data_IF_682006108591
#
_entry.id   IF_682006108591
#
_cell.length_a   1.000
_cell.length_b   1.000
_cell.length_c   1.000
_cell.angle_alpha   90.00
_cell.angle_beta   90.00
_cell.angle_gamma   90.00
#
_symmetry.space_group_name_H-M   'P 1'
#
loop_
_entity.id
_entity.type
_entity.pdbx_description
1 polymer ?
#
# COMPACT_ATOMS: atom_id res chain seq x y z
N UNK A 1 -12.25 -23.26 53.50
CA UNK A 1 -11.20 -22.28 54.32
C UNK A 1 -10.60 -21.52 53.56
N UNK A 2 -9.39 -20.59 54.02
CA UNK A 2 -9.32 -19.32 53.75
C UNK A 2 -8.25 -19.32 52.71
N UNK A 3 -8.23 -18.63 51.85
CA UNK A 3 -6.92 -17.05 51.30
C UNK A 3 -5.15 -17.87 51.00
N UNK A 4 -4.40 -17.35 50.66
CA UNK A 4 -4.50 -16.14 49.97
C UNK A 4 -3.68 -15.55 49.12
N UNK A 5 -3.31 -14.98 48.06
CA UNK A 5 -2.93 -14.50 47.08
C UNK A 5 -1.09 -14.63 47.60
N UNK A 6 -0.30 -13.90 46.05
CA UNK A 6 0.76 -13.44 46.47
C UNK A 6 0.96 -12.24 45.24
N UNK A 7 1.43 -11.26 45.69
CA UNK A 7 1.65 -9.87 45.10
C UNK A 7 2.77 -9.16 45.15
N UNK A 8 3.50 -8.53 44.39
CA UNK A 8 4.48 -7.53 44.40
C UNK A 8 4.79 -7.40 43.57
N UNK A 9 5.76 -6.24 43.53
CA UNK A 9 4.96 -4.81 43.11
C UNK A 9 5.71 -3.45 42.18
N UNK A 10 4.96 -2.99 41.47
CA UNK A 10 5.74 -2.04 40.52
C UNK A 10 6.63 -0.31 41.63
N UNK A 11 7.64 0.11 40.94
CA UNK A 11 8.42 0.86 41.21
C UNK A 11 9.09 2.12 40.05
N UNK A 12 8.29 3.25 40.20
CA UNK A 12 9.18 4.18 39.14
C UNK A 12 9.17 5.88 39.99
N UNK A 13 9.75 7.01 39.67
CA UNK A 13 10.75 7.18 39.16
C UNK A 13 12.17 8.11 39.69
N UNK A 14 12.87 8.51 38.53
CA UNK A 14 13.30 9.61 38.76
C UNK A 14 14.69 9.80 38.56
N UNK A 15 15.49 11.34 37.68
CA UNK A 15 16.63 12.04 37.47
C UNK A 15 17.54 11.13 36.61
N UNK A 16 17.45 12.01 34.96
CA UNK A 16 18.97 12.46 34.28
C UNK A 16 19.59 13.70 35.73
N UNK A 17 21.07 13.76 34.90
CA UNK A 17 21.72 14.07 34.12
C UNK A 17 23.09 13.83 34.07
N UNK A 18 24.42 13.80 33.19
CA UNK A 18 24.96 14.91 31.56
C UNK A 18 25.63 13.91 31.40
N UNK A 19 26.01 13.82 29.90
CA UNK A 19 26.13 14.86 28.86
C UNK A 19 27.32 15.40 28.55
N UNK A 20 27.97 15.14 27.49
CA UNK A 20 29.15 15.98 27.20
C UNK A 20 30.00 15.03 26.41
N UNK A 21 30.99 15.44 25.07
CA UNK A 21 30.97 16.33 24.27
C UNK A 21 31.84 16.17 22.74
N UNK A 22 32.00 16.44 21.54
CA UNK A 22 30.75 18.01 20.96
C UNK A 22 31.38 18.50 19.55
N UNK A 23 31.06 18.95 18.67
CA UNK A 23 31.65 19.25 17.52
C UNK A 23 30.76 20.71 17.61
N UNK A 24 30.79 22.41 17.19
CA UNK A 24 30.25 23.12 17.15
C UNK A 24 29.60 24.07 16.15
N UNK A 25 28.74 25.06 16.44
CA UNK A 25 29.18 26.70 16.12
C UNK A 25 28.08 27.51 16.82
N UNK A 26 28.41 28.61 16.98
CA UNK A 26 27.46 30.28 16.87
C UNK A 26 25.96 30.19 17.30
N UNK A 27 25.59 30.71 18.46
CA UNK A 27 24.90 31.54 18.98
C UNK A 27 25.20 32.73 19.87
N UNK A 28 24.62 33.30 20.16
CA UNK A 28 24.33 35.07 20.59
C UNK A 28 23.99 35.61 22.23
N UNK A 29 24.58 35.93 23.17
CA UNK A 29 24.05 36.61 23.89
C UNK A 29 23.59 35.59 25.32
N UNK A 30 23.72 35.92 26.52
CA UNK A 30 23.61 35.53 27.39
C UNK A 30 24.72 35.98 28.60
N UNK A 31 23.81 36.26 29.80
CA UNK A 31 24.38 37.61 31.22
C UNK A 31 23.92 37.13 32.34
N UNK A 32 24.23 36.76 33.60
CA UNK A 32 25.65 36.41 33.65
C UNK A 32 25.69 35.06 34.81
N UNK A 33 26.47 34.40 36.04
CA UNK A 33 27.81 35.22 36.34
C UNK A 33 28.42 34.13 37.81
N UNK A 34 29.89 34.24 37.95
CA UNK A 34 30.72 34.08 38.53
C UNK A 34 30.09 33.22 39.86
N UNK A 35 30.79 31.62 40.40
CA UNK A 35 31.67 31.73 41.07
C UNK A 35 33.26 31.16 41.22
N UNK A 36 33.66 31.10 42.02
CA UNK A 36 35.60 31.31 42.08
C UNK A 36 36.62 30.49 43.23
N UNK A 37 38.02 31.04 42.16
CA UNK A 37 38.88 30.39 43.42
C UNK A 37 39.45 28.99 42.85
N UNK A 38 40.89 28.48 42.45
CA UNK A 38 41.60 27.39 42.49
C UNK A 38 42.46 27.28 44.20
N UNK A 39 43.71 26.41 44.37
CA UNK A 39 44.46 26.11 43.28
C UNK A 39 45.02 24.47 43.69
N UNK A 40 46.09 23.54 43.50
CA UNK A 40 46.47 23.57 42.17
C UNK A 40 47.65 22.59 42.16
N UNK A 41 47.84 21.43 41.16
CA UNK A 41 49.65 21.00 40.78
C UNK A 41 50.48 20.33 41.51
N UNK A 42 51.12 19.55 41.75
CA UNK A 42 52.19 19.00 40.18
C UNK A 42 52.00 17.88 39.43
N UNK A 43 52.92 18.10 38.13
CA UNK A 43 53.59 17.07 37.51
C UNK A 43 54.20 15.31 38.03
N UNK A 44 54.66 14.20 37.36
CA UNK A 44 55.73 14.63 36.08
C UNK A 44 55.45 13.53 34.80
N UNK A 45 55.99 13.45 34.34
CA UNK A 45 56.63 13.07 32.67
C UNK A 45 57.06 11.54 32.32
N UNK A 46 57.43 11.43 30.71
CA UNK A 46 58.45 10.43 30.40
C UNK A 46 57.72 8.92 30.37
N UNK A 47 57.47 7.66 29.00
CA UNK A 47 58.38 8.33 27.62
C UNK A 47 58.68 7.25 26.81
N UNK A 48 57.99 7.24 25.74
CA UNK A 48 58.78 6.99 24.34
C UNK A 48 58.56 5.35 23.71
N UNK A 49 57.84 4.96 23.04
CA UNK A 49 58.25 3.95 21.53
C UNK A 49 58.51 2.75 21.57
N UNK A 50 58.26 1.54 20.50
CA UNK A 50 58.42 2.15 19.07
C UNK A 50 57.47 1.06 18.64
N UNK A 51 58.19 0.99 16.64
CA UNK A 51 57.50 0.16 16.21
C UNK A 51 58.32 -0.91 15.30
N UNK A 52 58.10 -1.78 14.82
CA UNK A 52 58.12 -2.16 13.36
C UNK A 52 57.02 -3.26 13.22
N UNK A 53 56.62 -3.37 11.46
CA UNK A 53 56.26 -4.15 10.48
C UNK A 53 56.05 -5.31 10.13
N UNK A 54 55.46 -6.15 10.11
CA UNK A 54 55.93 -7.64 9.13
C UNK A 54 54.83 -7.63 7.62
N UNK A 55 54.95 -7.96 6.70
CA UNK A 55 53.81 -8.20 5.71
C UNK A 55 52.95 -9.69 5.40
N UNK A 56 52.46 -9.84 4.80
CA UNK A 56 52.07 -10.91 4.14
C UNK A 56 50.87 -10.78 3.08
N UNK A 57 51.41 -11.47 1.71
CA UNK A 57 50.12 -11.37 0.74
C UNK A 57 49.24 -12.33 0.46
N UNK A 58 48.04 -12.35 0.02
CA UNK A 58 47.08 -13.33 -0.05
C UNK A 58 46.17 -13.09 -1.29
N UNK A 59 46.77 -13.93 -2.62
CA UNK A 59 45.90 -13.20 -3.87
C UNK A 59 45.33 -14.38 -4.25
N UNK A 60 43.63 -13.68 -3.82
CA UNK A 60 41.98 -14.76 -4.42
C UNK A 60 41.51 -14.33 -5.64
N UNK A 61 41.71 -15.02 -6.62
CA UNK A 61 41.23 -14.69 -7.92
C UNK A 61 40.18 -15.30 -7.46
N UNK A 62 38.98 -14.21 -7.64
CA UNK A 62 37.40 -14.35 -8.22
C UNK A 62 36.93 -14.91 -9.23
N UNK A 63 36.30 -16.24 -9.60
CA UNK A 63 36.38 -16.69 -10.83
C UNK A 63 34.82 -16.10 -10.70
N UNK A 64 34.69 -15.50 -11.88
CA UNK A 64 32.99 -15.05 -12.06
C UNK A 64 32.94 -16.54 -13.00
N UNK A 65 31.73 -17.02 -12.08
CA UNK A 65 30.19 -18.42 -12.96
C UNK A 65 29.63 -16.99 -13.99
N UNK A 66 29.45 -17.52 -15.20
CA UNK A 66 28.53 -16.75 -16.37
C UNK A 66 26.90 -17.07 -15.81
N UNK A 67 26.46 -16.04 -16.05
CA UNK A 67 24.97 -16.15 -15.36
C UNK A 67 24.29 -16.26 -17.10
N UNK A 68 23.65 -17.62 -16.74
CA UNK A 68 22.69 -18.24 -18.31
C UNK A 68 21.24 -17.70 -17.90
N UNK A 69 20.52 -16.70 -19.30
CA UNK A 69 19.38 -16.96 -18.77
C UNK A 69 18.53 -17.51 -18.78
N UNK A 70 17.08 -18.20 -18.03
CA UNK A 70 16.13 -18.80 -18.24
C UNK A 70 15.29 -18.72 -18.93
N UNK A 71 14.95 -20.35 -19.71
CA UNK A 71 14.14 -19.94 -21.05
C UNK A 71 12.70 -20.31 -20.24
N UNK A 72 11.99 -19.84 -20.60
CA UNK A 72 10.03 -19.81 -20.06
C UNK A 72 9.40 -21.04 -21.06
N UNK A 73 10.21 -22.22 -20.97
CA UNK A 73 9.55 -23.34 -21.56
C UNK A 73 9.20 -24.69 -20.81
N UNK A 74 8.63 -25.08 -19.70
CA UNK A 74 8.27 -26.06 -18.71
C UNK A 74 6.69 -25.48 -18.66
N UNK A 75 6.04 -26.22 -18.86
CA UNK A 75 4.05 -26.37 -18.84
C UNK A 75 3.70 -26.93 -17.53
N UNK A 76 3.01 -26.11 -17.10
CA UNK A 76 2.17 -26.44 -16.03
C UNK A 76 1.19 -27.36 -16.53
N UNK A 77 0.99 -28.94 -15.37
CA UNK A 77 0.45 -30.01 -16.15
C UNK A 77 -1.55 -29.41 -15.89
N UNK A 78 -2.47 -29.72 -16.98
CA UNK A 78 -3.64 -29.11 -17.08
C UNK A 78 -4.22 -30.47 -16.92
N UNK A 79 -4.73 -30.70 -15.62
CA UNK A 79 -5.81 -31.49 -14.78
C UNK A 79 -7.45 -31.09 -15.76
N UNK A 80 -7.60 -32.60 -16.59
CA UNK A 80 -8.97 -32.15 -17.28
C UNK A 80 -10.20 -32.45 -16.15
N UNK A 81 -10.47 -30.93 -16.05
CA UNK A 81 -11.86 -31.20 -15.49
C UNK A 81 -13.38 -31.06 -16.66
N UNK A 82 -14.05 -32.41 -16.19
CA UNK A 82 -14.80 -32.18 -17.35
C UNK A 82 -16.16 -31.50 -17.24
N UNK A 83 -16.27 -30.69 -18.06
CA UNK A 83 -18.17 -30.21 -18.30
C UNK A 83 -18.69 -29.58 -17.65
N UNK A 84 -18.17 -27.95 -17.56
CA UNK A 84 -19.13 -26.59 -16.80
C UNK A 84 -19.37 -25.94 -18.36
N UNK A 85 -20.61 -25.07 -18.17
CA UNK A 85 -20.46 -24.10 -19.15
C UNK A 85 -20.38 -23.00 -18.74
N UNK A 86 -19.30 -22.59 -18.46
CA UNK A 86 -18.53 -21.41 -18.23
C UNK A 86 -18.74 -20.61 -19.18
N UNK A 87 -20.19 -19.56 -19.35
CA UNK A 87 -20.33 -18.11 -20.20
C UNK A 87 -18.99 -17.52 -19.69
N UNK A 88 -18.10 -17.07 -20.78
CA UNK A 88 -16.74 -16.33 -20.57
C UNK A 88 -17.76 -14.58 -20.41
N UNK A 89 -16.38 -14.55 -19.19
CA UNK A 89 -17.08 -13.17 -18.54
C UNK A 89 -17.11 -11.70 -19.68
N UNK A 90 -18.17 -10.85 -19.30
CA UNK A 90 -19.22 -10.44 -19.86
C UNK A 90 -18.12 -9.04 -20.84
N UNK A 91 -16.77 -9.16 -20.48
CA UNK A 91 -15.85 -8.20 -20.41
C UNK A 91 -15.00 -8.15 -21.79
N UNK A 92 -14.81 -9.63 -21.97
CA UNK A 92 -14.12 -9.96 -23.10
C UNK A 92 -14.49 -9.59 -24.86
N UNK A 93 -15.43 -8.75 -24.70
CA UNK A 93 -15.19 -8.51 -26.46
C UNK A 93 -17.09 -7.37 -26.97
N UNK A 94 -17.23 -7.05 -25.63
CA UNK A 94 -18.25 -5.87 -26.19
C UNK A 94 -17.42 -4.47 -25.52
N UNK A 95 -17.68 -3.02 -26.13
CA UNK A 95 -17.41 -1.88 -25.56
C UNK A 95 -18.58 -1.71 -24.51
N UNK A 96 -18.00 -2.14 -23.11
CA UNK A 96 -18.74 -1.51 -22.22
C UNK A 96 -19.50 -0.34 -22.03
N UNK A 97 -20.45 -0.44 -21.61
CA UNK A 97 -21.10 1.43 -21.58
C UNK A 97 -21.22 1.94 -20.10
N UNK A 98 -21.33 2.59 -19.65
CA UNK A 98 -21.91 3.05 -18.52
C UNK A 98 -23.65 3.06 -18.25
N UNK A 99 -24.17 2.82 -18.90
CA UNK A 99 -25.88 2.29 -19.21
C UNK A 99 -25.78 0.87 -18.21
N UNK A 100 -24.90 -0.07 -18.30
CA UNK A 100 -24.61 -1.36 -18.34
C UNK A 100 -24.47 -1.45 -16.72
N UNK A 101 -23.89 -0.07 -16.06
CA UNK A 101 -23.56 -0.14 -14.92
C UNK A 101 -25.10 0.50 -13.36
N UNK A 102 -26.01 0.69 -14.11
CA UNK A 102 -27.16 1.25 -13.24
C UNK A 102 -27.73 1.15 -12.40
N UNK A 103 -27.77 -0.11 -12.29
CA UNK A 103 -27.71 -1.14 -10.97
C UNK A 103 -26.97 -0.93 -9.95
N UNK A 104 -25.54 -0.56 -9.94
CA UNK A 104 -24.45 -0.59 -8.91
C UNK A 104 -24.45 0.67 -9.08
N UNK A 105 -23.90 1.47 -9.69
CA UNK A 105 -23.36 3.14 -9.55
C UNK A 105 -24.35 4.17 -9.16
N UNK A 106 -24.33 4.97 -8.29
CA UNK A 106 -25.57 5.77 -8.26
C UNK A 106 -25.32 6.72 -9.02
N UNK A 107 -26.57 7.92 -8.85
CA UNK A 107 -26.82 8.37 -10.17
C UNK A 107 -26.40 9.95 -10.45
N UNK A 108 -25.73 10.29 -9.49
CA UNK A 108 -24.58 11.44 -9.19
C UNK A 108 -23.51 10.37 -9.77
N UNK A 109 -22.73 9.84 -9.67
CA UNK A 109 -21.76 9.10 -10.21
C UNK A 109 -22.06 8.48 -11.63
N UNK A 110 -23.00 8.81 -12.08
CA UNK A 110 -23.33 7.77 -13.64
C UNK A 110 -23.70 9.07 -14.14
N UNK A 111 -24.16 10.88 -13.83
CA UNK A 111 -23.83 12.22 -14.61
C UNK A 111 -22.71 12.71 -14.00
N UNK A 112 -21.94 12.55 -13.03
CA UNK A 112 -20.44 12.87 -13.02
C UNK A 112 -19.75 12.23 -14.03
N UNK A 113 -19.58 11.07 -14.46
CA UNK A 113 -18.79 10.09 -15.37
C UNK A 113 -18.46 11.41 -16.58
N UNK A 114 -19.84 11.65 -17.70
CA UNK A 114 -18.91 12.13 -18.85
C UNK A 114 -17.98 13.43 -18.69
N UNK A 115 -18.51 13.99 -17.82
CA UNK A 115 -17.78 15.50 -17.33
C UNK A 115 -16.17 15.25 -16.86
N UNK A 116 -16.21 14.11 -15.85
CA UNK A 116 -14.57 13.80 -14.99
C UNK A 116 -13.88 13.34 -16.41
N UNK A 117 -14.45 12.29 -17.15
CA UNK A 117 -13.44 12.03 -18.16
C UNK A 117 -13.12 12.75 -19.41
N UNK A 118 -14.22 13.58 -19.61
CA UNK A 118 -13.89 14.93 -20.25
C UNK A 118 -12.84 15.67 -20.09
N UNK A 119 -12.57 15.52 -18.79
CA UNK A 119 -11.68 16.83 -18.01
C UNK A 119 -10.15 16.01 -17.27
N UNK A 120 -10.03 14.84 -17.65
CA UNK A 120 -8.56 13.78 -17.37
C UNK A 120 -7.78 13.93 -18.39
N UNK A 121 -6.47 14.21 -18.53
CA UNK A 121 -5.77 14.01 -19.25
C UNK A 121 -5.79 12.48 -19.14
N UNK A 122 -4.51 12.12 -20.62
CA UNK A 122 -4.11 10.62 -20.98
C UNK A 122 -3.49 9.95 -19.90
N UNK A 123 -4.04 8.71 -20.12
CA UNK A 123 -3.68 7.88 -19.31
C UNK A 123 -4.31 7.80 -17.71
N UNK A 124 -4.93 8.64 -17.42
CA UNK A 124 -6.35 8.50 -16.22
C UNK A 124 -6.42 6.83 -16.29
N UNK A 125 -6.68 6.26 -15.23
CA UNK A 125 -7.68 5.07 -14.70
C UNK A 125 -8.28 5.20 -13.64
N UNK A 126 -9.48 4.77 -13.50
CA UNK A 126 -10.72 4.72 -12.40
C UNK A 126 -9.69 3.20 -11.65
N UNK A 127 -9.62 3.43 -10.03
CA UNK A 127 -9.38 2.39 -9.65
C UNK A 127 -10.35 1.97 -8.05
N UNK A 128 -9.70 2.25 -6.81
CA UNK A 128 -10.79 2.16 -5.70
C UNK A 128 -11.26 1.28 -5.47
N UNK A 129 -12.86 1.99 -4.85
CA UNK A 129 -13.58 1.34 -4.63
C UNK A 129 -14.49 0.90 -5.63
N UNK A 130 -14.57 1.98 -6.54
CA UNK A 130 -15.96 1.95 -7.56
C UNK A 130 -15.48 1.26 -9.15
N UNK A 131 -13.87 0.90 -9.23
CA UNK A 131 -13.51 0.36 -10.74
C UNK A 131 -13.60 -1.30 -9.49
N UNK A 132 -13.06 -1.62 -8.62
CA UNK A 132 -13.33 -2.78 -8.24
C UNK A 132 -15.05 -3.31 -8.54
N UNK A 133 -15.78 -2.54 -7.73
CA UNK A 133 -17.64 -2.22 -8.00
C UNK A 133 -18.11 -3.39 -9.50
N UNK A 134 -17.04 -2.43 -10.28
CA UNK A 134 -17.08 -2.72 -11.98
C UNK A 134 -17.09 -3.91 -12.41
N UNK A 135 -15.79 -4.61 -12.39
CA UNK A 135 -15.22 -5.96 -12.14
C UNK A 135 -16.56 -7.14 -11.75
N UNK A 136 -16.14 -6.88 -10.51
CA UNK A 136 -16.67 -7.80 -8.97
C UNK A 136 -18.70 -7.74 -8.82
N UNK A 137 -19.30 -6.50 -9.08
CA UNK A 137 -20.62 -6.54 -8.58
C UNK A 137 -21.03 -6.70 -7.15
N UNK A 138 -19.71 -6.29 -6.31
CA UNK A 138 -19.74 -6.86 -4.94
C UNK A 138 -20.68 -6.13 -4.16
N UNK A 139 -20.37 -4.75 -4.51
CA UNK A 139 -21.34 -3.53 -3.73
C UNK A 139 -21.39 -2.41 -4.80
N UNK A 140 -22.51 -1.15 -4.22
CA UNK A 140 -22.55 -0.09 -4.71
C UNK A 140 -20.67 0.83 -4.08
N UNK A 141 -20.73 1.80 -5.04
CA UNK A 141 -19.34 2.35 -4.98
C UNK A 141 -20.04 3.79 -5.33
N UNK A 142 -18.86 5.04 -4.78
CA UNK A 142 -19.66 6.11 -5.61
C UNK A 142 -18.46 7.29 -5.94
N UNK A 143 -17.83 7.01 -4.85
CA UNK A 143 -16.22 7.85 -5.50
C UNK A 143 -15.88 7.37 -6.33
N UNK A 144 -15.00 8.38 -7.29
CA UNK A 144 -14.01 8.06 -8.56
C UNK A 144 -13.06 8.69 -8.09
N UNK A 145 -12.17 7.67 -7.66
CA UNK A 145 -10.41 7.25 -7.76
C UNK A 145 -9.70 7.11 -8.65
N UNK A 146 -9.45 8.40 -9.49
CA UNK A 146 -9.06 8.43 -10.18
C UNK A 146 -7.36 8.11 -10.28
N UNK A 147 -6.50 7.55 -11.16
CA UNK A 147 -4.81 7.55 -10.93
C UNK A 147 -4.52 7.70 -12.21
N UNK A 148 -3.37 8.50 -11.82
CA UNK A 148 -2.64 9.17 -13.15
C UNK A 148 -1.00 8.45 -13.27
N UNK A 149 -0.90 8.24 -14.11
CA UNK A 149 0.91 6.99 -14.37
C UNK A 149 2.11 8.44 -14.63
N UNK A 150 1.67 10.04 -14.87
CA UNK A 150 2.53 10.83 -14.44
C UNK A 150 1.48 12.02 -14.10
N UNK A 151 2.77 13.67 -14.06
CA UNK A 151 2.16 15.02 -13.65
C UNK A 151 1.56 15.34 -14.60
N UNK A 152 -0.17 16.06 -14.48
CA UNK A 152 -0.49 16.81 -14.66
C UNK A 152 -1.04 18.48 -14.70
N UNK A 153 -1.56 18.92 -15.66
CA UNK A 153 -1.89 20.63 -15.60
C UNK A 153 -2.99 20.50 -14.61
N UNK A 154 -2.78 21.03 -13.45
CA UNK A 154 -3.41 20.77 -12.19
C UNK A 154 -4.92 22.59 -12.53
N UNK A 155 -4.41 23.32 -13.37
CA UNK A 155 -5.35 24.50 -13.51
C UNK A 155 -6.19 23.77 -14.98
N UNK A 156 -5.98 23.24 -15.74
CA UNK A 156 -6.49 22.59 -16.95
C UNK A 156 -7.86 22.30 -16.24
N UNK A 157 -7.43 20.90 -15.36
CA UNK A 157 -8.33 19.99 -15.37
C UNK A 157 -9.48 20.46 -14.35
N UNK A 158 -9.04 21.81 -13.39
CA UNK A 158 -10.14 22.36 -12.19
C UNK A 158 -10.72 22.94 -13.24
N UNK A 159 -10.63 23.66 -14.19
CA UNK A 159 -11.31 25.01 -15.56
C UNK A 159 -12.01 23.77 -16.26
N UNK A 160 -11.98 22.21 -16.28
CA UNK A 160 -13.02 21.50 -17.06
C UNK A 160 -13.71 21.23 -16.11
N UNK A 161 -13.38 20.77 -14.98
CA UNK A 161 -14.60 20.55 -13.99
C UNK A 161 -15.57 21.47 -13.96
N UNK A 162 -14.74 22.87 -13.29
CA UNK A 162 -15.57 23.94 -12.83
C UNK A 162 -16.58 24.36 -14.18
N UNK A 163 -16.25 24.40 -15.61
CA UNK A 163 -16.89 24.47 -16.86
C UNK A 163 -17.77 23.42 -17.22
N UNK A 164 -18.23 21.98 -16.50
CA UNK A 164 -18.81 21.63 -16.56
C UNK A 164 -20.04 21.00 -15.82
N UNK A 165 -19.97 21.62 -14.18
CA UNK A 165 -20.44 21.70 -13.35
C UNK A 165 -19.76 22.28 -11.88
N UNK A 166 -20.37 22.16 -10.69
CA UNK A 166 -19.98 22.78 -9.61
C UNK A 166 -18.84 21.68 -8.83
N UNK A 167 -18.13 21.99 -8.74
CA UNK A 167 -16.53 21.49 -8.26
C UNK A 167 -15.87 22.27 -7.31
N UNK A 168 -16.56 21.64 -5.25
CA UNK A 168 -16.02 21.68 -4.11
C UNK A 168 -14.62 21.10 -4.43
N UNK A 169 -13.39 22.22 -4.43
CA UNK A 169 -12.19 21.48 -4.41
C UNK A 169 -11.68 21.54 -2.68
N UNK A 170 -11.38 20.63 -2.15
CA UNK A 170 -10.87 20.55 -0.89
C UNK A 170 -9.41 20.09 -0.93
N UNK A 171 -8.47 19.63 -1.55
CA UNK A 171 -7.08 19.81 -1.70
C UNK A 171 -6.65 19.71 -2.95
N UNK A 172 -5.57 20.55 -3.45
CA UNK A 172 -5.30 20.51 -4.96
C UNK A 172 -3.58 20.89 -4.55
N UNK A 173 -2.82 20.63 -5.25
CA UNK A 173 -1.37 20.16 -5.39
C UNK A 173 -1.08 19.47 -7.15
N UNK A 174 0.14 19.44 -7.67
CA UNK A 174 0.96 19.11 -8.32
C UNK A 174 1.15 17.19 -8.62
N UNK A 175 0.01 16.54 -7.31
CA UNK A 175 -0.07 15.38 -7.32
C UNK A 175 -1.03 15.46 -7.21
N UNK A 176 -2.18 15.52 -6.61
CA UNK A 176 -3.38 15.59 -5.95
C UNK A 176 -4.34 16.44 -6.56
N UNK A 177 -5.67 16.08 -6.99
CA UNK A 177 -7.03 16.81 -7.02
C UNK A 177 -7.86 16.30 -6.18
N UNK A 178 -8.60 16.87 -4.98
CA UNK A 178 -9.66 16.14 -4.38
C UNK A 178 -10.58 16.81 -4.33
N UNK A 179 -12.33 17.00 -4.57
CA UNK A 179 -13.03 17.64 -4.13
C UNK A 179 -14.36 16.87 -4.07
N UNK A 180 -15.42 17.71 -4.33
CA UNK A 180 -16.52 16.64 -4.53
C UNK A 180 -17.29 17.77 -5.95
N UNK A 181 -17.60 17.10 -6.50
CA UNK A 181 -18.23 17.20 -7.93
C UNK A 181 -19.82 17.23 -8.39
N UNK A 182 -20.64 17.80 -8.11
CA UNK A 182 -21.84 17.84 -7.70
C UNK A 182 -22.23 17.49 -6.48
N UNK A 183 -22.11 15.90 -6.60
CA UNK A 183 -22.24 15.18 -5.00
C UNK A 183 -21.69 14.22 -5.30
N UNK A 184 -20.47 13.99 -6.21
CA UNK A 184 -19.55 12.97 -6.69
C UNK A 184 -18.15 13.36 -5.96
N UNK A 185 -17.64 11.97 -4.92
CA UNK A 185 -16.06 12.53 -4.59
C UNK A 185 -15.26 12.05 -5.57
N UNK A 186 -14.27 13.25 -6.03
CA UNK A 186 -13.02 12.80 -7.44
C UNK A 186 -12.23 13.27 -6.67
N UNK A 187 -10.94 11.69 -6.56
CA UNK A 187 -9.90 11.80 -6.47
C UNK A 187 -9.10 11.98 -7.69
N UNK A 188 -8.31 12.29 -7.80
CA UNK A 188 -7.14 12.49 -9.37
C UNK A 188 -5.68 12.23 -8.84
N UNK A 189 -5.04 11.26 -8.70
CA UNK A 189 -3.98 11.26 -7.99
C UNK A 189 -2.59 10.54 -8.59
N UNK A 190 -1.69 11.18 -8.85
CA UNK A 190 -0.69 10.32 -9.62
C UNK A 190 0.24 9.79 -8.90
N UNK A 191 0.43 8.34 -9.53
CA UNK A 191 0.84 7.00 -8.91
C UNK A 191 2.17 6.75 -9.92
N UNK A 192 2.77 7.67 -10.06
CA UNK A 192 4.02 7.48 -11.07
C UNK A 192 5.27 6.36 -10.68
N UNK A 193 5.28 6.22 -9.44
CA UNK A 193 6.26 4.65 -9.38
C UNK A 193 5.05 3.92 -9.91
N UNK A 194 4.13 3.49 -10.24
CA UNK A 194 3.31 2.77 -10.53
C UNK A 194 3.27 2.04 -11.71
N UNK A 195 3.35 0.40 -12.25
CA UNK A 195 3.31 -0.14 -13.44
C UNK A 195 1.82 -0.78 -13.36
N UNK A 196 1.40 -0.49 -14.98
CA UNK A 196 0.64 -0.82 -14.96
C UNK A 196 0.36 -2.73 -15.32
N UNK A 197 0.00 -3.22 -14.70
CA UNK A 197 -0.48 -4.95 -14.61
C UNK A 197 -1.03 -5.52 -15.60
N UNK A 198 -2.17 -4.40 -16.09
CA UNK A 198 -3.05 -5.45 -17.34
C UNK A 198 -3.67 -4.59 -17.96
N UNK A 199 -4.72 -4.81 -18.98
CA UNK A 199 -5.21 -4.08 -19.65
C UNK A 199 -6.22 -3.03 -19.42
N UNK A 200 -6.84 -1.97 -19.53
CA UNK A 200 -7.69 -1.48 -19.20
C UNK A 200 -8.82 -1.69 -19.46
N UNK A 201 -10.19 -1.39 -18.74
CA UNK A 201 -11.59 -1.84 -19.42
C UNK A 201 -12.33 0.14 -19.65
N UNK A 202 -12.30 -0.24 -21.02
CA UNK A 202 -12.59 1.58 -21.37
C UNK A 202 -14.32 1.66 -21.24
N UNK A 203 -14.86 2.59 -20.91
CA UNK A 203 -16.40 2.55 -20.28
C UNK A 203 -16.58 4.13 -20.74
N UNK A 204 -17.33 4.51 -21.44
CA UNK A 204 -17.83 5.68 -22.24
C UNK A 204 -16.67 7.30 -22.04
N UNK A 205 -15.58 7.20 -22.59
CA UNK A 205 -14.41 7.88 -22.36
C UNK A 205 -13.72 7.25 -20.98
N UNK A 206 -14.14 7.27 -19.95
CA UNK A 206 -13.24 6.84 -18.69
C UNK A 206 -12.52 5.45 -19.28
N UNK A 207 -11.01 5.36 -18.87
CA UNK A 207 -10.43 3.39 -18.45
C UNK A 207 -11.11 3.48 -17.07
N UNK A 208 -11.26 2.04 -16.44
CA UNK A 208 -11.42 1.51 -15.45
C UNK A 208 -10.01 0.68 -15.46
N UNK A 209 -9.09 0.33 -14.26
CA UNK A 209 -7.81 -0.13 -14.78
C UNK A 209 -8.26 -1.52 -14.32
N UNK A 210 -7.13 -2.78 -14.56
CA UNK A 210 -7.22 -4.21 -14.57
C UNK A 210 -7.64 -4.88 -13.40
N UNK A 211 -8.34 -5.78 -13.19
CA UNK A 211 -8.41 -6.38 -11.78
C UNK A 211 -6.82 -6.63 -10.81
N UNK A 212 -6.09 -6.93 -12.12
CA UNK A 212 -4.72 -6.97 -11.19
C UNK A 212 -4.54 -5.71 -10.49
N UNK A 213 -3.98 -4.66 -11.45
CA UNK A 213 -3.96 -3.28 -10.34
C UNK A 213 -4.66 -2.75 -9.69
N UNK A 214 -6.22 -3.06 -9.68
CA UNK A 214 -6.77 -2.76 -8.52
C UNK A 214 -6.51 -3.57 -7.14
N UNK A 215 -6.07 -5.09 -7.36
CA UNK A 215 -5.73 -5.30 -6.26
C UNK A 215 -4.34 -5.20 -5.87
N UNK A 216 -3.63 -4.94 -6.55
CA UNK A 216 -2.19 -4.67 -6.50
C UNK A 216 -2.41 -3.04 -5.12
N UNK A 217 -4.18 -2.26 -5.82
CA UNK A 217 -3.69 -0.91 -5.33
C UNK A 217 -4.53 -1.39 -3.81
N UNK A 218 -5.45 -2.17 -3.73
CA UNK A 218 -6.04 -2.75 -2.54
C UNK A 218 -4.89 -3.01 -1.16
N UNK A 219 -4.21 -3.92 -1.96
CA UNK A 219 -2.82 -4.21 -0.91
C UNK A 219 -1.87 -3.06 -0.20
N UNK A 220 -1.99 -2.02 -1.23
CA UNK A 220 -1.30 -0.58 -0.58
C UNK A 220 -1.78 0.00 0.13
N UNK A 221 -3.22 -0.19 0.17
CA UNK A 221 -4.20 0.55 1.06
C UNK A 221 -4.28 -0.19 2.53
N UNK A 222 -4.51 -1.66 2.44
CA UNK A 222 -4.09 -2.49 3.35
C UNK A 222 -3.00 -2.37 4.44
N UNK A 223 -2.16 -2.11 4.14
CA UNK A 223 -0.63 -1.47 4.42
C UNK A 223 -0.55 -0.10 4.72
N UNK A 224 -0.75 0.57 4.35
CA UNK A 224 -1.17 2.11 4.55
C UNK A 224 -2.67 2.68 6.01
N UNK A 225 -3.34 1.97 5.53
CA UNK A 225 -4.66 2.45 6.45
C UNK A 225 -5.45 1.22 6.98
N UNK A 226 -5.27 0.15 6.98
CA UNK A 226 -6.39 -0.97 7.51
C UNK A 226 -7.60 -0.25 7.72
N UNK A 227 -8.64 -0.16 6.43
CA UNK A 227 -9.81 -0.15 6.64
C UNK A 227 -10.72 -1.38 6.31
N UNK A 228 -12.07 -1.59 7.22
CA UNK A 228 -12.47 -2.34 6.76
C UNK A 228 -13.06 -2.59 5.22
N UNK A 229 -13.62 -1.82 4.77
CA UNK A 229 -13.74 -1.66 3.02
C UNK A 229 -12.72 -2.12 2.30
N UNK A 230 -11.48 -1.96 2.95
CA UNK A 230 -10.15 -2.53 1.74
C UNK A 230 -10.50 -3.77 2.36
N UNK A 231 -10.15 -4.37 3.52
CA UNK A 231 -10.32 -6.16 3.48
C UNK A 231 -11.55 -6.81 2.97
N UNK A 232 -12.65 -6.28 3.22
CA UNK A 232 -13.81 -6.85 2.33
C UNK A 232 -13.85 -7.04 0.89
N UNK A 233 -12.57 -5.83 0.05
CA UNK A 233 -12.74 -5.94 -1.27
C UNK A 233 -12.24 -6.71 -1.64
N UNK A 234 -10.57 -7.07 -0.87
CA UNK A 234 -9.79 -7.88 -0.86
C UNK A 234 -10.43 -9.26 -0.71
N UNK A 235 -11.18 -9.59 0.73
CA UNK A 235 -11.96 -11.02 0.46
C UNK A 235 -12.71 -11.27 -0.47
N UNK A 236 -13.83 -10.50 -1.31
CA UNK A 236 -14.04 -10.61 -2.68
C UNK A 236 -13.39 -10.51 -4.30
N UNK A 237 -12.13 -9.91 -4.19
CA UNK A 237 -10.67 -9.88 -4.90
C UNK A 237 -10.42 -11.60 -4.71
N UNK A 238 -10.28 -12.45 -3.87
CA UNK A 238 -9.65 -13.90 -3.57
C UNK A 238 -11.40 -14.49 -4.33
N UNK A 239 -12.33 -14.79 -3.55
CA UNK A 239 -13.52 -15.27 -3.33
C UNK A 239 -14.37 -15.09 -4.79
N UNK A 240 -14.38 -14.15 -5.24
CA UNK A 240 -15.10 -13.90 -6.36
C UNK A 240 -14.00 -13.16 -7.80
N UNK A 241 -12.89 -12.64 -7.51
CA UNK A 241 -12.62 -11.85 -8.31
C UNK A 241 -11.38 -13.12 -8.45
N UNK A 242 -11.03 -14.44 -8.95
CA UNK A 242 -9.97 -15.62 -9.00
C UNK A 242 -8.23 -14.85 -9.15
N UNK A 243 -8.08 -13.89 -7.75
CA UNK A 243 -6.84 -13.42 -7.45
C UNK A 243 -6.30 -13.44 -6.17
N UNK A 244 -5.82 -15.04 -5.56
CA UNK A 244 -5.75 -15.17 -4.53
C UNK A 244 -4.63 -14.28 -3.43
N UNK A 245 -4.45 -14.13 -2.15
CA UNK A 245 -3.84 -13.40 -1.00
C UNK A 245 -2.18 -13.37 -1.97
N UNK A 246 -1.78 -14.55 -1.83
CA UNK A 246 -0.38 -14.37 -2.26
C UNK A 246 -0.11 -13.62 -3.84
N UNK A 247 -1.21 -13.75 -4.91
CA UNK A 247 -1.05 -13.33 -6.51
C UNK A 247 -0.96 -11.88 -6.29
N UNK A 248 -2.24 -11.87 -4.88
CA UNK A 248 -2.31 -10.09 -4.84
C UNK A 248 -0.51 -9.59 -4.35
N UNK A 249 -0.48 -10.21 -3.19
CA UNK A 249 0.96 -9.35 -2.71
C UNK A 249 1.94 -9.93 -3.60
N UNK A 250 2.11 -10.39 -4.98
CA UNK A 250 2.72 -10.54 -6.14
C UNK A 250 2.53 -9.34 -6.82
N UNK A 251 1.36 -9.24 -6.75
CA UNK A 251 0.86 -8.21 -7.65
C UNK A 251 1.17 -6.87 -7.38
N UNK A 252 0.83 -6.78 -5.75
CA UNK A 252 1.76 -5.04 -5.18
C UNK A 252 2.75 -5.36 -5.58
N UNK A 253 4.20 -6.25 -5.45
CA UNK A 253 5.26 -5.95 -5.40
C UNK A 253 5.64 -5.50 -7.29
N UNK A 254 4.71 -6.14 -7.79
CA UNK A 254 4.95 -5.47 -9.35
C UNK A 254 4.63 -4.51 -9.75
N UNK A 255 3.43 -3.91 -9.61
CA UNK A 255 3.29 -2.47 -9.64
C UNK A 255 4.21 -1.50 -9.35
N UNK A 256 4.67 -1.63 -7.68
CA UNK A 256 5.48 -1.15 -7.14
C UNK A 256 6.83 -1.19 -7.08
N UNK A 257 7.58 -1.80 -7.77
CA UNK A 257 8.81 -2.23 -8.13
C UNK A 257 9.72 -2.61 -6.66
N UNK A 258 8.48 -3.57 -6.03
CA UNK A 258 9.46 -3.53 -4.97
C UNK A 258 10.28 -5.15 -4.77
N UNK A 259 11.45 -4.91 -4.47
CA UNK A 259 12.45 -6.29 -4.47
C UNK A 259 11.72 -7.61 -3.45
N UNK A 260 11.07 -8.49 -4.20
CA UNK A 260 11.15 -9.78 -3.65
C UNK A 260 11.81 -10.25 -2.32
N UNK A 261 11.64 -10.01 -1.17
CA UNK A 261 12.40 -10.48 0.24
C UNK A 261 11.90 -10.78 1.38
N UNK A 262 12.12 -11.43 2.12
CA UNK A 262 12.08 -12.02 3.22
C UNK A 262 11.50 -10.76 4.16
N UNK A 263 11.75 -10.18 4.31
CA UNK A 263 11.77 -8.48 5.36
C UNK A 263 10.27 -8.10 4.66
N UNK A 264 10.42 -7.92 3.51
CA UNK A 264 9.17 -6.95 2.57
C UNK A 264 7.91 -7.88 2.65
N UNK A 265 8.03 -9.31 2.58
CA UNK A 265 7.28 -10.54 3.02
C UNK A 265 6.58 -10.56 4.27
N UNK A 266 7.58 -10.46 4.95
CA UNK A 266 6.91 -10.35 6.54
C UNK A 266 6.37 -8.78 7.02
N UNK A 267 6.82 -7.83 6.31
CA UNK A 267 6.34 -6.52 6.13
C UNK A 267 4.73 -7.14 5.89
N UNK A 268 4.65 -6.92 4.95
CA UNK A 268 3.19 -7.45 4.10
C UNK A 268 2.13 -8.15 5.28
N UNK A 269 2.51 -9.81 4.95
CA UNK A 269 2.21 -10.89 6.43
C UNK A 269 1.87 -9.70 7.71
N UNK A 270 2.69 -9.25 7.94
CA UNK A 270 2.62 -8.25 9.58
C UNK A 270 0.94 -7.57 9.28
N UNK A 271 0.60 -7.30 8.32
CA UNK A 271 -0.56 -6.21 8.29
C UNK A 271 -1.85 -6.94 7.81
N UNK A 272 -1.44 -8.35 7.34
CA UNK A 272 -2.93 -9.61 7.35
C UNK A 272 -2.99 -10.48 8.57
N UNK A 273 -1.65 -10.42 9.62
CA UNK A 273 -1.73 -10.77 10.56
C UNK A 273 -1.93 -10.28 12.05
N UNK A 274 -1.90 -8.87 12.18
CA UNK A 274 -2.21 -8.09 12.71
C UNK A 274 -2.98 -7.33 12.10
N UNK A 275 -4.45 -7.55 12.26
CA UNK A 275 -5.54 -6.61 11.77
C UNK A 275 -5.48 -5.19 12.47
N UNK A 276 -5.02 -5.52 13.87
CA UNK A 276 -4.75 -4.21 15.05
C UNK A 276 -7.11 -3.79 15.21
N UNK A 277 -7.01 -2.32 15.32
CA UNK A 277 -8.62 -1.66 15.93
C UNK A 277 -9.23 -1.59 14.52
N UNK A 278 -9.34 -2.76 13.52
CA UNK A 278 -10.14 -2.13 12.36
C UNK A 278 -11.35 -2.23 12.98
N UNK A 279 -12.20 -0.59 12.52
CA UNK A 279 -12.94 -0.08 13.15
C UNK A 279 -14.26 -0.90 12.41
N UNK A 280 -15.45 -0.59 12.84
CA UNK A 280 -16.73 -0.60 12.06
C UNK A 280 -16.76 0.34 11.00
N UNK A 281 -17.74 0.20 9.64
CA UNK A 281 -17.83 0.84 8.49
C UNK A 281 -19.40 0.63 8.74
N UNK A 282 -20.52 1.58 9.39
CA UNK A 282 -21.62 1.42 8.88
C UNK A 282 -22.36 0.97 7.83
N UNK A 283 -21.51 1.69 6.41
CA UNK A 283 -22.14 1.57 5.18
C UNK A 283 -21.95 0.19 4.85
N UNK A 284 -20.54 -0.24 4.98
CA UNK A 284 -20.33 -1.73 4.89
C UNK A 284 -21.29 -2.86 5.69
N UNK A 285 -21.47 -2.71 6.88
CA UNK A 285 -22.27 -3.25 7.34
C UNK A 285 -23.86 -3.30 7.13
N UNK A 286 -24.30 -2.17 6.71
CA UNK A 286 -25.86 -2.01 5.90
C UNK A 286 -25.46 -2.77 4.82
N UNK A 287 -24.47 -3.03 3.88
CA UNK A 287 -24.66 -3.72 2.95
C UNK A 287 -24.52 -5.38 3.07
N UNK A 288 -23.49 -5.81 3.65
CA UNK A 288 -23.07 -7.30 4.33
C UNK A 288 -23.71 -7.81 5.21
N UNK A 289 -24.18 -7.08 6.42
CA UNK A 289 -24.20 -7.57 7.57
C UNK A 289 -23.62 -6.92 8.56
N UNK A 290 -24.41 -6.71 9.89
CA UNK A 290 -23.60 -6.22 11.30
C UNK A 290 -22.59 -7.32 11.33
N UNK A 291 -22.63 -8.42 11.04
CA UNK A 291 -21.51 -9.61 11.12
C UNK A 291 -20.08 -9.63 10.34
N UNK A 292 -20.31 -8.55 9.56
CA UNK A 292 -19.17 -8.95 7.84
C UNK A 292 -17.74 -8.71 8.51
N UNK A 293 -17.79 -7.65 9.74
CA UNK A 293 -16.61 -7.28 10.43
C UNK A 293 -15.82 -8.95 11.10
N UNK A 294 -16.56 -9.31 12.01
CA UNK A 294 -16.23 -10.44 12.47
C UNK A 294 -15.89 -11.80 11.22
N UNK A 295 -16.98 -11.78 10.16
CA UNK A 295 -16.51 -12.60 9.03
C UNK A 295 -15.10 -12.66 8.26
N UNK A 296 -14.97 -10.75 8.48
CA UNK A 296 -13.66 -10.90 7.26
C UNK A 296 -12.37 -10.80 8.46
N UNK A 297 -12.49 -10.72 9.74
CA UNK A 297 -11.41 -11.47 10.43
C UNK A 297 -11.31 -12.68 10.76
N UNK A 298 -12.43 -13.36 10.79
CA UNK A 298 -12.17 -14.73 10.40
C UNK A 298 -11.62 -15.86 9.29
N UNK A 299 -12.25 -14.66 8.10
CA UNK A 299 -11.84 -15.42 6.81
C UNK A 299 -10.24 -15.15 6.57
N UNK A 300 -8.93 -13.86 6.93
CA UNK A 300 -8.01 -13.44 6.69
C UNK A 300 -7.44 -14.69 8.12
N UNK A 301 -7.88 -14.50 9.27
CA UNK A 301 -7.36 -15.36 10.61
C UNK A 301 -6.87 -17.11 9.69
N UNK A 302 -8.23 -17.76 8.96
CA UNK A 302 -7.78 -18.99 8.56
C UNK A 302 -6.88 -18.48 7.58
N UNK A 303 -6.38 -17.89 6.49
CA UNK A 303 -5.61 -17.37 5.40
C UNK A 303 -4.13 -17.36 5.57
N UNK A 304 -3.81 -16.68 6.57
CA UNK A 304 -2.85 -16.47 7.60
C UNK A 304 -1.91 -17.47 7.47
N UNK A 305 -2.22 -18.60 8.19
CA UNK A 305 -1.27 -19.56 8.01
C UNK A 305 -0.70 -20.51 6.15
N UNK A 306 -1.92 -20.14 5.99
CA UNK A 306 -0.98 -20.63 4.31
C UNK A 306 -0.66 -19.78 3.22
N UNK A 307 -0.73 -18.54 3.27
CA UNK A 307 -0.33 -17.51 2.97
C UNK A 307 1.23 -17.30 3.05
N UNK A 308 1.47 -17.63 4.85
CA UNK A 308 2.48 -17.52 5.15
C UNK A 308 3.75 -18.93 4.88
N UNK A 309 2.75 -19.91 4.48
CA UNK A 309 3.31 -21.24 4.47
C UNK A 309 3.54 -21.35 2.81
N UNK A 310 3.30 -20.46 2.00
CA UNK A 310 3.50 -20.43 0.12
C UNK A 310 4.54 -19.26 0.18
N UNK A 311 4.80 -18.18 1.36
CA UNK A 311 6.31 -17.64 0.92
C UNK A 311 7.25 -18.07 1.60
N UNK A 312 6.85 -18.96 2.56
CA UNK A 312 8.08 -19.69 3.22
C UNK A 312 8.58 -20.64 2.29
N UNK A 313 7.61 -21.50 1.18
CA UNK A 313 8.23 -22.53 0.14
C UNK A 313 9.17 -21.40 -0.61
N UNK A 314 8.51 -20.81 -1.31
CA UNK A 314 8.85 -19.56 -2.32
C UNK A 314 10.09 -18.84 -2.35
N UNK A 315 10.35 -18.11 -1.03
CA UNK A 315 11.98 -18.12 0.18
C UNK A 315 13.07 -18.82 0.33
N UNK A 316 12.70 -20.20 -0.40
CA UNK A 316 13.58 -21.31 -0.16
C UNK A 316 13.92 -22.31 -0.59
N UNK A 317 13.42 -22.24 -1.61
CA UNK A 317 13.51 -22.81 -3.24
C UNK A 317 14.13 -21.86 -4.16
N UNK A 318 13.78 -20.58 -4.00
CA UNK A 318 14.37 -19.40 -4.97
C UNK A 318 15.83 -18.60 -4.35
#
# INVERSE_FOLDING_TARGET
MCCVSRSFPTWCPNRCPTASRSVSRTCSGGVTRRCTNCPATPTSSRSASSRPQTSRRGGGRSRRCPVTPWSSSQGIPTSQTTGASSSAPHWRSAVARLSDYRDLLPEGTLNAWPAVAAALPEGGSLMGGTGLAIWLRHRRSEDLDIFLPARFDVDSVLSGLSAAGEFLVTDASQRLIRGVFNDVNVDIVVDDAAHQLGPTLEIDGLHVASLQDIAAGKFKAITGRKQLRDFIDMMFIETAGGINIEQAIMLHFRRYSIDLSYSQVNGVLGHLVDFGPVKSDAAMEAIFGADIRERVVNYFTSRQLEVAAAFQQLLVEG
#
